data_IF_693601207893
#
_entry.id   IF_693601207893
#
_cell.length_a   1.000
_cell.length_b   1.000
_cell.length_c   1.000
_cell.angle_alpha   90.00
_cell.angle_beta   90.00
_cell.angle_gamma   90.00
#
_symmetry.space_group_name_H-M   'P 1'
#
loop_
_entity.id
_entity.type
_entity.pdbx_description
1 polymer ?
#
# COMPACT_ATOMS: atom_id res chain seq x y z
N UNK A 1 7.23 0.39 -3.67
CA UNK A 1 5.98 1.09 -4.25
C UNK A 1 5.03 2.23 -4.03
N UNK A 2 4.67 2.60 -4.65
CA UNK A 2 3.39 3.29 -4.44
C UNK A 2 1.87 3.20 -5.21
N UNK A 3 0.94 3.51 -4.60
CA UNK A 3 -0.39 2.54 -4.37
C UNK A 3 -1.42 3.67 -4.64
N UNK A 4 -2.27 3.87 -5.49
CA UNK A 4 -3.78 4.56 -5.39
C UNK A 4 -4.83 4.02 -5.88
N UNK A 5 -6.25 4.34 -5.61
CA UNK A 5 -7.60 3.66 -6.25
C UNK A 5 -8.36 4.74 -6.60
N UNK A 6 -8.98 4.43 -7.61
CA UNK A 6 -9.84 5.62 -7.69
C UNK A 6 -11.25 5.15 -6.77
N UNK A 7 -11.45 5.52 -5.91
CA UNK A 7 -12.48 5.54 -4.98
C UNK A 7 -13.49 6.68 -4.74
N UNK A 8 -13.69 7.40 -6.04
CA UNK A 8 -14.75 7.82 -6.23
C UNK A 8 -16.19 7.52 -6.28
N UNK A 9 -16.24 5.91 -6.36
CA UNK A 9 -17.80 5.11 -6.43
C UNK A 9 -18.51 5.36 -4.88
N UNK A 10 -17.39 5.25 -3.64
CA UNK A 10 -18.03 5.31 -2.72
C UNK A 10 -17.65 6.43 -1.97
N UNK A 11 -17.66 7.35 -2.74
CA UNK A 11 -17.95 9.13 -1.91
C UNK A 11 -19.28 9.02 -1.09
N UNK A 12 -19.10 9.47 0.39
CA UNK A 12 -20.23 9.99 1.10
C UNK A 12 -20.28 8.76 1.86
N UNK A 13 -20.09 7.15 1.23
CA UNK A 13 -20.28 6.32 2.55
C UNK A 13 -19.72 5.80 3.19
N UNK A 14 -20.17 5.23 4.24
CA UNK A 14 -19.29 4.77 5.67
C UNK A 14 -18.61 3.71 5.57
N UNK A 15 -17.32 3.24 5.96
CA UNK A 15 -16.84 2.26 5.95
C UNK A 15 -17.24 1.48 7.09
N UNK A 16 -17.52 0.13 6.94
CA UNK A 16 -18.29 -0.84 8.12
C UNK A 16 -17.13 -1.16 8.95
N UNK A 17 -16.18 -1.82 8.61
CA UNK A 17 -14.93 -1.99 8.97
C UNK A 17 -13.65 -2.27 8.92
N UNK A 18 -12.65 -2.87 9.27
CA UNK A 18 -11.54 -3.28 8.39
C UNK A 18 -11.64 -3.27 7.32
N UNK A 19 -10.39 -3.59 6.76
CA UNK A 19 -10.30 -3.94 5.14
C UNK A 19 -9.03 -4.68 4.63
N UNK A 20 -8.89 -5.29 3.34
CA UNK A 20 -7.89 -6.37 3.23
C UNK A 20 -6.78 -5.54 1.94
N UNK A 21 -5.84 -5.29 2.20
CA UNK A 21 -4.61 -5.03 0.63
C UNK A 21 -4.35 -6.43 0.41
N UNK A 22 -4.75 -6.79 -0.09
CA UNK A 22 -4.37 -7.83 -1.13
C UNK A 22 -2.73 -7.87 -2.30
N UNK A 23 -2.16 -8.16 -2.26
CA UNK A 23 -0.83 -8.41 -3.29
C UNK A 23 -0.24 -9.72 -3.49
N UNK A 24 -0.30 -9.35 -4.81
CA UNK A 24 0.31 -11.13 -5.32
C UNK A 24 2.09 -11.06 -6.11
N UNK A 25 2.71 -11.90 -5.12
CA UNK A 25 4.16 -11.71 -4.77
C UNK A 25 4.37 -12.56 -6.41
N UNK A 26 5.61 -11.78 -7.28
CA UNK A 26 6.06 -12.29 -8.35
C UNK A 26 7.74 -12.80 -8.42
N UNK A 27 8.47 -12.33 -7.77
CA UNK A 27 9.39 -12.49 -6.96
C UNK A 27 10.08 -11.93 -5.73
N UNK A 28 11.09 -12.44 -4.92
CA UNK A 28 11.35 -12.08 -3.68
C UNK A 28 12.82 -12.39 -3.85
N UNK A 29 13.76 -11.88 -3.36
CA UNK A 29 15.57 -11.45 -3.53
C UNK A 29 15.48 -11.15 -1.57
N UNK A 30 15.85 -11.69 -1.14
CA UNK A 30 16.35 -10.91 0.71
C UNK A 30 17.64 -11.34 0.81
N UNK A 31 18.48 -10.98 1.56
CA UNK A 31 19.28 -11.64 2.48
C UNK A 31 18.62 -12.37 3.56
N UNK A 32 19.39 -13.77 4.06
CA UNK A 32 19.20 -14.61 4.91
C UNK A 32 19.67 -13.99 6.63
N UNK A 33 19.03 -13.33 7.20
CA UNK A 33 19.23 -12.73 8.32
C UNK A 33 18.52 -12.88 9.62
N UNK A 34 19.26 -12.89 10.96
CA UNK A 34 18.47 -13.33 11.92
C UNK A 34 18.35 -11.94 12.75
N UNK A 35 17.78 -10.72 11.79
CA UNK A 35 17.43 -9.68 12.54
C UNK A 35 15.65 -9.68 12.51
N UNK A 36 15.19 -9.58 13.49
CA UNK A 36 13.71 -9.76 12.90
C UNK A 36 12.70 -8.91 11.98
N UNK A 37 13.57 -7.78 12.20
CA UNK A 37 12.51 -6.95 11.13
C UNK A 37 13.05 -6.79 9.48
N UNK A 38 13.80 -7.45 9.29
CA UNK A 38 14.63 -7.43 7.87
C UNK A 38 14.18 -8.25 7.43
N UNK A 39 13.72 -7.93 5.86
CA UNK A 39 12.94 -8.94 4.73
C UNK A 39 11.84 -8.86 5.07
N UNK A 40 10.92 -7.67 5.78
CA UNK A 40 9.50 -7.53 5.94
C UNK A 40 9.23 -6.27 4.83
N UNK A 41 7.76 -6.47 4.31
CA UNK A 41 7.36 -4.88 3.89
C UNK A 41 6.43 -4.14 4.39
N UNK A 42 7.04 -3.27 5.07
CA UNK A 42 6.28 -1.84 5.39
C UNK A 42 5.32 -1.32 4.74
N UNK A 43 3.88 -1.34 5.03
CA UNK A 43 3.18 -0.29 4.52
C UNK A 43 2.82 0.75 5.09
N UNK A 44 2.10 1.79 4.58
CA UNK A 44 2.30 3.03 5.34
C UNK A 44 1.35 3.87 4.22
N UNK A 45 0.16 4.60 5.13
CA UNK A 45 -0.40 5.81 4.44
C UNK A 45 -0.06 7.05 3.96
N UNK A 46 -0.13 7.09 2.95
CA UNK A 46 0.61 8.97 2.30
C UNK A 46 -1.18 9.87 2.64
N UNK A 47 -0.15 10.74 3.51
CA UNK A 47 -1.11 11.88 3.76
C UNK A 47 -0.94 13.45 2.97
N UNK A 48 0.68 13.03 2.92
CA UNK A 48 1.38 14.34 2.41
C UNK A 48 2.14 14.22 0.98
N UNK A 49 2.92 15.23 0.48
CA UNK A 49 3.39 14.87 -0.82
C UNK A 49 2.64 15.85 -1.84
N UNK A 50 2.96 14.89 -2.73
CA UNK A 50 2.69 15.68 -4.06
C UNK A 50 1.36 15.41 -4.61
N UNK A 51 -0.43 16.10 -4.44
CA UNK A 51 -1.33 15.53 -4.38
C UNK A 51 -1.93 14.63 -6.00
N UNK A 52 -0.74 15.03 -6.96
CA UNK A 52 -1.43 14.91 -8.11
C UNK A 52 -0.36 13.56 -9.40
N UNK A 53 0.36 13.02 -8.23
CA UNK A 53 1.27 12.25 -8.62
C UNK A 53 0.50 11.40 -9.66
N UNK A 54 1.48 11.05 -10.74
CA UNK A 54 1.14 10.26 -12.11
C UNK A 54 1.80 8.23 -11.31
N UNK A 55 0.85 7.26 -11.04
CA UNK A 55 1.12 5.80 -10.75
C UNK A 55 2.53 5.52 -11.74
N UNK A 56 2.34 6.01 -12.94
CA UNK A 56 2.99 5.28 -13.73
C UNK A 56 4.34 6.10 -13.73
N UNK A 57 4.86 7.46 -13.05
CA UNK A 57 6.03 7.82 -13.46
C UNK A 57 6.22 8.06 -12.08
N UNK A 58 6.15 8.29 -10.97
CA UNK A 58 5.98 8.04 -9.04
C UNK A 58 7.11 7.51 -8.65
N UNK A 59 8.18 8.61 -7.98
CA UNK A 59 8.96 8.13 -7.43
C UNK A 59 9.36 8.49 -6.28
N UNK A 60 9.75 8.02 -5.13
CA UNK A 60 9.76 8.07 -3.43
C UNK A 60 10.16 10.37 -3.95
N UNK A 61 11.25 10.69 -4.06
CA UNK A 61 11.60 11.68 -4.48
C UNK A 61 10.33 12.60 -4.67
N UNK A 62 10.03 12.61 -5.68
CA UNK A 62 8.85 12.77 -6.41
C UNK A 62 7.65 13.16 -5.70
N UNK A 63 7.36 12.02 -4.99
CA UNK A 63 6.36 11.85 -4.16
C UNK A 63 6.56 13.02 -2.69
N UNK A 64 7.30 12.73 -2.13
CA UNK A 64 8.10 13.41 -1.04
C UNK A 64 8.16 15.33 -1.18
N UNK A 65 8.54 15.78 -2.28
CA UNK A 65 9.17 16.88 -2.72
C UNK A 65 9.80 17.71 -1.78
N UNK A 66 10.72 17.28 -1.29
CA UNK A 66 11.62 17.49 -0.17
C UNK A 66 11.05 17.54 1.10
N UNK A 67 9.93 17.48 1.09
CA UNK A 67 9.06 17.72 2.46
C UNK A 67 9.41 16.36 3.73
N UNK A 68 9.37 16.61 5.12
CA UNK A 68 9.93 15.62 6.14
C UNK A 68 8.58 14.35 5.82
N UNK A 69 9.24 13.30 6.21
CA UNK A 69 8.61 12.58 6.31
C UNK A 69 7.33 11.81 6.53
N UNK A 70 7.67 12.31 7.90
CA UNK A 70 6.38 12.61 9.08
C UNK A 70 4.70 13.54 8.28
N UNK A 71 5.41 14.46 7.34
CA UNK A 71 4.74 15.04 7.38
C UNK A 71 3.91 14.24 5.72
N UNK A 72 4.48 13.78 4.87
CA UNK A 72 3.98 12.63 3.93
C UNK A 72 3.43 11.55 4.35
N UNK A 73 4.10 11.28 5.40
CA UNK A 73 3.27 9.35 5.47
C UNK A 73 2.93 9.16 7.08
N UNK A 74 1.72 8.49 7.38
CA UNK A 74 1.37 8.08 8.53
C UNK A 74 1.90 7.75 9.55
N UNK A 75 2.74 7.95 10.59
CA UNK A 75 3.94 7.38 11.00
C UNK A 75 3.12 6.51 12.21
N UNK A 76 1.78 6.88 12.56
CA UNK A 76 0.92 6.36 13.79
C UNK A 76 0.11 4.77 12.59
N UNK A 77 0.37 4.63 11.25
CA UNK A 77 0.06 3.38 11.01
C UNK A 77 1.18 2.62 10.04
N UNK A 78 2.02 2.17 10.39
CA UNK A 78 2.82 1.22 9.78
C UNK A 78 2.31 -0.28 10.40
N UNK A 79 2.53 -1.12 9.28
CA UNK A 79 2.02 -2.58 9.11
C UNK A 79 3.37 -2.90 8.33
N UNK A 80 3.96 -4.18 9.68
CA UNK A 80 5.37 -5.03 9.15
C UNK A 80 4.22 -6.33 8.94
N UNK A 81 4.68 -6.60 7.26
CA UNK A 81 4.39 -8.21 6.75
C UNK A 81 5.46 -8.82 6.18
N UNK A 82 4.96 -10.19 6.77
CA UNK A 82 6.28 -11.04 5.74
C UNK A 82 6.12 -11.18 4.30
N UNK A 83 6.94 -11.04 3.51
CA UNK A 83 6.61 -11.21 1.86
C UNK A 83 6.81 -12.37 1.77
N UNK A 84 5.62 -13.79 0.86
CA UNK A 84 5.94 -14.87 0.42
C UNK A 84 6.57 -14.90 -0.63
N UNK A 85 7.58 -16.32 -0.16
CA UNK A 85 8.68 -16.01 -1.09
C UNK A 85 8.20 -16.46 -2.90
N UNK A 86 7.13 -17.52 -2.67
CA UNK A 86 6.21 -18.31 -3.53
C UNK A 86 5.80 -17.71 -4.77
N UNK A 87 6.08 -17.75 -5.96
CA UNK A 87 5.67 -16.87 -7.08
C UNK A 87 3.86 -17.45 -7.06
N UNK A 88 3.24 -16.19 -7.46
CA UNK A 88 1.54 -16.32 -7.28
C UNK A 88 1.14 -16.21 -5.84
N UNK A 89 1.87 -16.42 -4.84
CA UNK A 89 1.13 -16.09 -3.38
C UNK A 89 0.61 -14.78 -2.99
N UNK A 90 -0.01 -15.14 -2.10
CA UNK A 90 -0.76 -13.46 -1.81
C UNK A 90 -0.58 -13.01 -0.34
N UNK A 91 -0.51 -11.88 -0.62
CA UNK A 91 -0.01 -11.36 0.97
C UNK A 91 -1.19 -10.69 0.86
N UNK A 92 -1.91 -10.67 2.70
CA UNK A 92 -2.65 -9.87 3.02
C UNK A 92 -2.28 -8.80 4.43
N UNK A 93 -3.18 -7.54 3.97
CA UNK A 93 -2.96 -6.61 5.42
C UNK A 93 -3.83 -6.09 5.77
N UNK A 94 -4.11 -6.46 6.88
CA UNK A 94 -5.32 -5.50 7.58
C UNK A 94 -5.42 -3.61 7.57
N UNK A 95 -6.08 -3.33 6.52
CA UNK A 95 -5.91 -1.99 6.34
C UNK A 95 -6.86 -1.15 7.79
N UNK A 96 -6.84 -0.25 8.62
CA UNK A 96 -7.64 -0.21 9.88
C UNK A 96 -8.66 0.52 9.20
N UNK A 97 -10.29 0.79 9.86
CA UNK A 97 -10.76 1.55 9.07
C UNK A 97 -11.31 2.84 9.03
N UNK A 98 -9.83 3.68 9.94
CA UNK A 98 -9.57 5.16 9.73
C UNK A 98 -9.20 5.38 8.17
N UNK A 99 -8.27 4.42 7.84
CA UNK A 99 -7.11 4.64 6.77
C UNK A 99 -8.66 4.32 5.46
N UNK A 100 -9.26 3.03 5.17
CA UNK A 100 -9.96 3.36 4.41
C UNK A 100 -10.94 4.51 4.26
N UNK A 101 -11.49 5.10 5.51
CA UNK A 101 -12.54 5.76 5.78
C UNK A 101 -11.73 7.48 4.91
N UNK A 102 -10.51 7.15 5.12
CA UNK A 102 -10.04 9.01 4.63
C UNK A 102 -9.37 8.61 3.00
N UNK A 103 -8.92 6.68 2.64
CA UNK A 103 -9.20 6.45 1.36
C UNK A 103 -10.40 7.18 0.38
N UNK A 104 -11.92 6.88 1.06
CA UNK A 104 -12.96 7.25 0.31
C UNK A 104 -13.09 8.37 0.28
N UNK A 105 -12.88 9.43 1.70
CA UNK A 105 -13.03 10.74 2.06
C UNK A 105 -11.98 11.28 1.10
N UNK A 106 -11.24 10.96 -0.24
CA UNK A 106 -10.40 11.60 -0.71
C UNK A 106 -8.85 12.46 0.15
N UNK A 107 -8.55 11.98 1.34
CA UNK A 107 -8.09 12.62 2.34
C UNK A 107 -6.51 12.03 2.63
N UNK A 108 -6.15 10.83 1.90
CA UNK A 108 -5.36 10.35 1.06
C UNK A 108 -4.90 10.00 0.23
N UNK A 109 -3.61 10.12 -0.01
CA UNK A 109 -3.37 10.08 -1.64
C UNK A 109 -2.65 8.55 -1.62
N UNK A 110 -2.89 7.81 -0.81
CA UNK A 110 -2.67 6.49 -1.40
C UNK A 110 -1.85 5.67 -0.17
N UNK A 111 -1.18 4.06 -0.68
CA UNK A 111 -0.47 3.21 0.18
C UNK A 111 0.87 3.11 -0.37
N UNK A 112 1.76 3.39 0.56
CA UNK A 112 3.46 3.52 -0.12
C UNK A 112 3.78 2.19 0.72
N UNK A 113 4.37 1.25 -0.54
CA UNK A 113 5.18 0.13 0.40
C UNK A 113 6.96 -0.13 0.67
N UNK A 114 7.01 -0.29 1.40
CA UNK A 114 8.78 0.49 2.02
C UNK A 114 9.02 -1.22 2.22
N UNK A 115 10.72 -1.44 1.72
CA UNK A 115 11.33 -2.47 2.18
C UNK A 115 11.72 -2.24 3.72
N UNK A 116 12.10 -3.05 4.82
CA UNK A 116 12.77 -2.85 5.71
C UNK A 116 14.00 -3.82 5.53
N UNK A 117 15.30 -3.17 5.61
CA UNK A 117 16.29 -3.69 5.89
C UNK A 117 16.36 -4.47 3.59
N UNK A 118 17.69 -5.33 3.49
CA UNK A 118 17.31 -5.90 2.32
C UNK A 118 16.74 -6.72 1.69
N UNK A 119 15.56 -6.04 1.46
CA UNK A 119 14.26 -6.86 0.87
C UNK A 119 14.44 -6.52 -1.05
N UNK A 120 14.20 -7.11 -1.88
CA UNK A 120 14.38 -6.66 -3.09
C UNK A 120 12.67 -7.55 -3.70
N UNK A 121 11.74 -7.22 -3.36
CA UNK A 121 10.39 -8.53 -3.90
C UNK A 121 9.65 -7.36 -4.68
N UNK A 122 9.17 -7.84 -6.08
CA UNK A 122 8.10 -8.12 -6.78
C UNK A 122 7.16 -8.11 -7.09
N UNK A 123 5.73 -7.15 -7.14
CA UNK A 123 4.23 -7.99 -6.93
C UNK A 123 3.42 -7.13 -8.57
N UNK A 124 2.62 -8.28 -8.80
CA UNK A 124 2.32 -8.12 -10.16
C UNK A 124 1.38 -6.54 -10.29
N UNK A 125 1.46 -5.90 -11.02
CA UNK A 125 1.07 -5.03 -11.61
C UNK A 125 -0.32 -4.74 -11.97
N UNK A 126 -1.39 -3.72 -12.36
CA UNK A 126 -2.33 -3.74 -12.90
C UNK A 126 -2.61 -4.20 -14.29
N UNK A 127 -1.28 -3.93 -15.12
CA UNK A 127 -1.13 -4.20 -16.74
C UNK A 127 -0.52 -5.87 -16.89
N UNK A 128 0.00 -6.13 -15.51
CA UNK A 128 0.30 -7.83 -15.86
C UNK A 128 -1.18 -8.55 -15.84
N UNK A 129 -0.31 -9.89 -17.09
CA UNK A 129 -1.11 -10.93 -17.01
C UNK A 129 -2.88 -9.91 -17.69
N UNK A 130 -3.88 -10.08 -17.19
CA UNK A 130 -5.27 -9.47 -17.30
C UNK A 130 -5.71 -9.22 -16.28
N UNK A 131 -5.25 -8.55 -15.52
CA UNK A 131 -5.36 -7.32 -14.63
C UNK A 131 -5.61 -8.30 -13.29
N UNK A 132 -6.36 -9.48 -13.23
CA UNK A 132 -6.63 -10.40 -11.90
C UNK A 132 -5.46 -10.25 -10.67
N UNK A 133 -4.36 -10.02 -10.60
CA UNK A 133 -3.54 -9.92 -10.01
C UNK A 133 -3.22 -8.69 -9.23
N UNK A 134 -3.72 -7.52 -9.95
CA UNK A 134 -3.47 -6.44 -9.54
C UNK A 134 -3.69 -6.35 -8.01
N UNK A 135 -3.02 -5.46 -6.98
CA UNK A 135 -2.87 -4.77 -5.65
C UNK A 135 -4.48 -4.48 -5.19
N UNK A 136 -4.90 -4.87 -4.57
CA UNK A 136 -6.72 -5.09 -4.35
C UNK A 136 -6.81 -4.85 -3.18
N UNK A 137 -7.72 -3.69 -3.03
CA UNK A 137 -8.45 -3.30 -1.86
C UNK A 137 -9.86 -3.89 -1.30
N UNK A 138 -9.43 -4.67 -0.71
CA UNK A 138 -11.37 -5.41 -0.27
C UNK A 138 -11.72 -4.50 1.02
N UNK A 139 -12.63 -4.24 1.05
CA UNK A 139 -13.78 -3.35 2.16
C UNK A 139 -15.06 -3.14 2.18
N UNK A 140 -15.65 -3.30 3.14
CA UNK A 140 -17.52 -3.08 3.52
C UNK A 140 -17.89 -1.65 3.54
N UNK A 141 -18.35 -1.44 2.78
CA UNK A 141 -19.42 -0.04 3.33
C UNK A 141 -20.71 -0.05 3.18
N UNK A 142 -21.28 0.68 4.24
CA UNK A 142 -22.64 1.26 5.05
C UNK A 142 -23.22 2.17 4.10
N UNK A 143 -24.41 2.50 4.00
CA UNK A 143 -25.16 3.58 3.71
C UNK A 143 -24.82 4.74 5.27
N UNK A 144 -25.05 5.88 4.85
CA UNK A 144 -24.94 7.09 6.23
C UNK A 144 -25.88 6.67 6.71
#
# INVERSE_FOLDING_TARGET
MILRWDLRAFAGRRVADHGLLELTTWSVERQDTDLEEFGKLRIVEILGGDPNWDEQTVTFQTLCQRQPLEEVFNTQMIIDVDVPERRGAKLFATISRPVLQRLIDGRTLGIVLLPLGALHATFLAREALDGRHAATLHFTTTDR
#
